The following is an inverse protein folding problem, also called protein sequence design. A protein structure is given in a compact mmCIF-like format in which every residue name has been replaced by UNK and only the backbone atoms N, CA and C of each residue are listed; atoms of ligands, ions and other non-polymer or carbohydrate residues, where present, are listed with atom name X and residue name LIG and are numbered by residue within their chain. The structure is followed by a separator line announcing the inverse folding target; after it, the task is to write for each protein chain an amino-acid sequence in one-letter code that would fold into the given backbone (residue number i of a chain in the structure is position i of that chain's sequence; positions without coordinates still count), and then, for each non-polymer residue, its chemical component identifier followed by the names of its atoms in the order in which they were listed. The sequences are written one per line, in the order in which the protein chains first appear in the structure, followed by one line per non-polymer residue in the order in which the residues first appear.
data_IF_260490180210
#
_entry.id   IF_260490180210
#
_cell.length_a   1.000
_cell.length_b   1.000
_cell.length_c   1.000
_cell.angle_alpha   90.00
_cell.angle_beta   90.00
_cell.angle_gamma   90.00
#
_symmetry.space_group_name_H-M   'P 1'
#
loop_
_entity.id
_entity.type
_entity.pdbx_description
1 polymer ?
#
# COMPACT_ATOMS: atom_id res chain seq x y z
N UNK A 1 -3.58 -4.74 -4.07
CA UNK A 1 -2.51 -4.11 -4.79
C UNK A 1 -2.85 -3.29 -5.91
N UNK A 2 -3.51 -3.95 -6.68
CA UNK A 2 -3.93 -2.86 -7.71
C UNK A 2 -4.96 -1.14 -7.59
N UNK A 3 -5.72 -1.83 -6.56
CA UNK A 3 -5.93 0.02 -5.88
C UNK A 3 -5.49 0.89 -5.69
N UNK A 4 -4.38 0.53 -4.94
CA UNK A 4 -3.52 0.94 -4.47
C UNK A 4 -2.56 2.07 -5.31
N UNK A 5 -2.25 1.18 -6.42
CA UNK A 5 -1.51 1.70 -7.43
C UNK A 5 -2.21 2.69 -8.35
N UNK A 6 -3.54 2.72 -8.24
CA UNK A 6 -4.26 3.71 -9.17
C UNK A 6 -4.85 4.33 -8.24
N UNK A 7 -4.73 4.81 -6.79
CA UNK A 7 -4.13 5.78 -6.21
C UNK A 7 -3.15 6.85 -6.33
N UNK A 8 -2.05 5.78 -6.28
CA UNK A 8 -0.75 6.34 -6.02
C UNK A 8 -0.35 6.88 -7.35
N UNK A 9 -0.77 6.65 -8.65
CA UNK A 9 -1.01 7.08 -9.98
C UNK A 9 -1.29 8.20 -10.35
N UNK A 10 -2.60 7.88 -9.92
CA UNK A 10 -3.61 9.22 -9.71
C UNK A 10 -3.04 10.43 -8.40
N UNK A 11 -2.53 9.79 -7.69
CA UNK A 11 -1.63 11.07 -6.98
C UNK A 11 -0.09 11.75 -7.71
N UNK A 12 0.22 11.04 -7.95
CA UNK A 12 1.57 11.17 -8.99
C UNK A 12 1.47 12.01 -10.44
N UNK A 13 0.62 11.56 -11.09
CA UNK A 13 0.05 12.26 -11.97
C UNK A 13 -0.97 13.09 -12.08
N UNK A 14 -1.06 13.09 -10.87
CA UNK A 14 -2.70 14.34 -10.53
C UNK A 14 -1.47 16.02 -11.09
N UNK A 15 -2.04 16.77 -12.17
CA UNK A 15 -1.59 17.86 -12.58
C UNK A 15 -0.72 18.03 -13.32
N UNK A 16 0.43 17.02 -14.01
CA UNK A 16 1.05 16.82 -15.06
C UNK A 16 0.40 16.74 -16.10
N UNK A 17 -1.01 16.78 -16.53
CA UNK A 17 -1.00 16.70 -17.89
C UNK A 17 -0.48 16.24 -19.45
N UNK A 18 0.64 15.80 -18.89
CA UNK A 18 1.97 15.39 -19.75
C UNK A 18 2.24 13.51 -19.72
N UNK A 19 1.26 12.92 -19.33
CA UNK A 19 1.69 11.96 -19.10
C UNK A 19 1.65 10.79 -20.08
N UNK A 20 0.95 11.42 -21.29
CA UNK A 20 1.41 11.33 -22.61
C UNK A 20 2.03 11.77 -23.85
N UNK A 21 2.74 12.37 -23.30
CA UNK A 21 3.68 13.48 -24.27
C UNK A 21 5.01 12.80 -25.13
N UNK A 22 5.46 11.58 -24.21
CA UNK A 22 6.73 10.75 -24.88
C UNK A 22 5.82 9.29 -25.36
N UNK A 23 4.54 9.35 -25.65
CA UNK A 23 3.77 8.36 -26.49
C UNK A 23 4.26 8.17 -27.91
N UNK A 24 4.37 7.83 -28.88
CA UNK A 24 4.55 7.95 -30.01
C UNK A 24 3.01 7.97 -30.84
N UNK A 25 3.04 9.10 -31.74
CA UNK A 25 1.70 8.99 -32.16
C UNK A 25 0.82 8.07 -32.82
N UNK A 26 1.31 6.96 -33.29
CA UNK A 26 1.23 5.54 -33.96
C UNK A 26 0.42 4.81 -32.46
N UNK A 27 0.68 5.35 -31.30
CA UNK A 27 0.78 4.56 -30.45
C UNK A 27 -0.32 4.83 -29.45
N UNK A 28 -1.57 4.25 -28.26
CA UNK A 28 -2.23 4.33 -27.52
C UNK A 28 -1.82 3.55 -26.70
N UNK A 29 -1.78 3.93 -25.00
CA UNK A 29 -2.10 3.66 -24.02
C UNK A 29 -3.23 3.51 -23.33
N UNK A 30 -3.76 2.22 -23.63
CA UNK A 30 -5.07 1.63 -22.94
C UNK A 30 -5.06 1.07 -21.42
N UNK A 31 -5.71 1.05 -20.78
CA UNK A 31 -6.23 0.58 -19.82
C UNK A 31 -6.87 -0.98 -20.12
N UNK A 32 -6.32 -2.08 -19.65
CA UNK A 32 -6.92 -3.15 -20.08
C UNK A 32 -7.69 -3.72 -18.74
N UNK A 33 -9.04 -4.46 -19.11
CA UNK A 33 -9.60 -4.79 -17.83
C UNK A 33 -10.60 -5.98 -18.55
N UNK A 34 -10.64 -7.14 -17.33
CA UNK A 34 -11.39 -8.37 -17.91
C UNK A 34 -12.96 -8.89 -17.48
N UNK A 35 -13.62 -9.38 -17.57
CA UNK A 35 -14.85 -9.46 -17.20
C UNK A 35 -15.04 -10.41 -16.04
N UNK A 36 -14.02 -11.76 -16.37
CA UNK A 36 -14.06 -12.97 -15.41
C UNK A 36 -12.73 -12.59 -14.25
N UNK A 37 -12.23 -11.71 -14.30
CA UNK A 37 -10.38 -11.58 -13.53
C UNK A 37 -10.70 -10.29 -13.13
N UNK A 38 -10.19 -10.80 -11.82
CA UNK A 38 -9.79 -8.97 -11.42
C UNK A 38 -8.22 -8.71 -11.73
N UNK A 39 -7.68 -8.29 -13.14
CA UNK A 39 -6.94 -8.36 -14.24
C UNK A 39 -7.41 -7.16 -14.20
N UNK A 40 -6.16 -6.01 -13.79
CA UNK A 40 -5.72 -4.52 -14.72
C UNK A 40 -4.41 -4.53 -15.14
N UNK A 41 -4.50 -4.19 -16.38
CA UNK A 41 -3.22 -3.93 -16.80
C UNK A 41 -3.43 -2.26 -17.52
N UNK A 42 -2.24 -1.93 -16.75
CA UNK A 42 -2.43 -0.22 -16.66
C UNK A 42 -1.21 0.14 -17.75
N UNK A 43 -1.45 1.08 -18.69
CA UNK A 43 -0.69 2.12 -19.81
C UNK A 43 -0.38 0.98 -20.86
N UNK A 44 -1.37 -0.07 -21.10
CA UNK A 44 -0.86 -1.02 -22.29
C UNK A 44 -0.63 -0.38 -23.59
N UNK A 45 0.04 -0.19 -24.05
CA UNK A 45 0.75 0.50 -25.54
C UNK A 45 0.47 -0.54 -26.19
N UNK A 46 -0.27 0.05 -27.36
CA UNK A 46 -0.88 -0.74 -28.25
C UNK A 46 -0.98 0.16 -29.87
N UNK A 47 -0.61 -0.44 -30.51
CA UNK A 47 -0.59 0.17 -32.13
C UNK A 47 -1.56 0.89 -32.88
N UNK A 48 -2.01 2.07 -33.11
CA UNK A 48 -3.05 2.45 -33.67
C UNK A 48 -3.10 1.22 -35.26
N UNK A 49 -1.83 1.07 -35.63
CA UNK A 49 -2.03 0.42 -37.10
C UNK A 49 -2.50 -1.40 -36.88
N UNK A 50 -1.99 -1.76 -35.95
CA UNK A 50 -2.45 -3.49 -35.80
C UNK A 50 -3.96 -3.11 -35.70
N UNK A 51 -3.85 -5.02 -35.97
CA UNK A 51 -5.26 -5.43 -36.87
C UNK A 51 -6.18 -5.71 -35.08
N UNK A 52 -7.66 -6.12 -35.57
CA UNK A 52 -8.43 -6.44 -34.00
C UNK A 52 -7.86 -8.13 -34.10
N UNK A 53 -7.54 -8.42 -34.96
CA UNK A 53 -7.43 -10.05 -35.00
C UNK A 53 -5.74 -9.94 -33.52
N UNK A 54 -5.11 -8.87 -34.77
CA UNK A 54 -3.64 -9.36 -33.50
C UNK A 54 -3.93 -8.88 -32.43
N UNK A 55 -4.37 -7.82 -32.14
CA UNK A 55 -4.70 -7.09 -30.53
C UNK A 55 -5.20 -8.77 -29.59
N UNK A 56 -6.53 -9.01 -30.02
CA UNK A 56 -7.04 -10.38 -29.99
C UNK A 56 -6.06 -11.23 -29.51
N UNK A 57 -5.10 -12.24 -30.42
CA UNK A 57 -3.95 -12.70 -29.89
C UNK A 57 -2.69 -12.10 -28.87
N UNK A 58 -2.58 -11.06 -29.19
CA UNK A 58 -1.84 -10.61 -27.56
C UNK A 58 -2.11 -10.33 -26.40
N UNK A 59 -3.66 -10.04 -26.83
CA UNK A 59 -4.44 -10.18 -25.10
C UNK A 59 -4.84 -11.52 -24.63
N UNK A 60 -4.83 -12.76 -25.86
CA UNK A 60 -4.72 -13.80 -25.08
C UNK A 60 -3.81 -14.52 -24.88
N UNK A 61 -2.49 -13.91 -24.63
CA UNK A 61 -1.09 -14.34 -23.91
C UNK A 61 -1.01 -13.76 -22.75
N UNK A 62 -2.00 -12.86 -22.28
CA UNK A 62 -2.24 -12.06 -20.51
C UNK A 62 -3.33 -12.43 -20.36
N UNK A 63 -4.46 -12.97 -20.94
CA UNK A 63 -5.67 -13.24 -20.51
C UNK A 63 -6.19 -14.53 -20.42
N UNK A 64 -5.46 -15.38 -20.80
CA UNK A 64 -6.10 -16.73 -21.32
C UNK A 64 -7.52 -17.02 -22.18
N UNK A 65 -8.10 -15.99 -22.69
CA UNK A 65 -9.37 -15.52 -23.18
C UNK A 65 -9.33 -15.93 -24.80
N UNK A 66 -9.57 -17.09 -25.18
CA UNK A 66 -9.34 -17.55 -26.91
C UNK A 66 -9.59 -16.38 -27.57
N UNK A 67 -9.03 -15.94 -29.01
CA UNK A 67 -9.22 -14.41 -30.03
C UNK A 67 -11.05 -14.61 -30.22
N UNK A 68 -11.15 -16.05 -30.32
CA UNK A 68 -12.58 -16.27 -31.02
C UNK A 68 -13.93 -15.88 -30.00
N UNK A 69 -13.21 -16.25 -28.68
CA UNK A 69 -14.60 -16.15 -27.59
C UNK A 69 -13.97 -14.71 -26.32
N UNK A 70 -13.26 -14.07 -27.04
CA UNK A 70 -13.13 -12.60 -26.82
C UNK A 70 -13.73 -11.71 -27.31
N UNK A 71 -14.40 -10.97 -26.57
CA UNK A 71 -15.38 -9.85 -27.04
C UNK A 71 -14.88 -8.67 -26.50
N UNK A 72 -14.05 -7.07 -27.29
CA UNK A 72 -13.82 -6.10 -27.14
C UNK A 72 -14.43 -5.29 -26.63
N UNK A 73 -14.68 -4.39 -26.05
CA UNK A 73 -15.04 -3.33 -25.66
C UNK A 73 -14.44 -2.07 -25.23
N UNK A 74 -14.34 -1.18 -25.90
CA UNK A 74 -13.64 0.57 -25.83
C UNK A 74 -14.84 1.27 -24.36
N UNK A 75 -14.54 1.54 -23.55
CA UNK A 75 -15.65 2.18 -22.02
C UNK A 75 -14.76 3.29 -21.91
N UNK A 76 -15.76 4.30 -22.04
CA UNK A 76 -15.61 6.13 -21.25
C UNK A 76 -15.18 5.39 -19.98
N UNK A 77 -15.12 6.54 -18.99
CA UNK A 77 -14.32 6.63 -17.72
C UNK A 77 -15.65 6.71 -16.71
N UNK A 78 -16.69 7.04 -17.68
CA UNK A 78 -18.08 6.58 -16.90
C UNK A 78 -18.32 5.38 -16.73
N UNK A 79 -17.80 4.45 -17.77
CA UNK A 79 -18.08 2.78 -18.13
C UNK A 79 -19.06 2.63 -18.73
N UNK A 80 -19.63 4.13 -19.27
CA UNK A 80 -20.28 3.49 -20.71
C UNK A 80 -19.84 2.71 -21.92
N UNK A 81 -20.33 2.04 -23.12
CA UNK A 81 -19.83 1.75 -24.17
C UNK A 81 -19.34 2.56 -25.37
N UNK A 82 -18.21 3.24 -25.35
CA UNK A 82 -17.61 3.98 -26.76
C UNK A 82 -17.82 3.20 -27.90
N UNK A 83 -17.32 2.22 -27.79
CA UNK A 83 -17.19 1.49 -29.21
C UNK A 83 -16.90 0.05 -28.78
N UNK A 84 -17.70 -1.14 -30.24
CA UNK A 84 -17.22 -2.19 -30.20
C UNK A 84 -16.23 -2.85 -31.08
N UNK A 85 -15.12 -3.01 -30.50
CA UNK A 85 -13.81 -3.87 -31.61
C UNK A 85 -14.43 -5.33 -32.39
N UNK A 86 -15.65 -5.20 -33.30
CA UNK A 86 -16.00 -6.28 -33.65
C UNK A 86 -15.57 -6.97 -35.09
N UNK A 87 -14.85 -6.09 -35.92
CA UNK A 87 -14.45 -6.65 -37.05
C UNK A 87 -12.84 -6.50 -36.91
N UNK A 88 -11.75 -8.04 -37.22
CA UNK A 88 -10.99 -8.35 -37.07
C UNK A 88 -9.50 -7.90 -37.86
N UNK A 89 -10.42 -7.62 -39.12
CA UNK A 89 -9.29 -7.15 -40.44
C UNK A 89 -9.50 -5.43 -40.13
N UNK A 90 -9.87 -4.85 -39.20
CA UNK A 90 -10.18 -3.53 -39.14
C UNK A 90 -9.24 -2.90 -38.43
N UNK A 91 -8.21 -1.76 -38.65
CA UNK A 91 -7.23 -1.64 -37.41
C UNK A 91 -7.75 -0.95 -36.02
N UNK A 92 -7.26 -0.55 -34.70
CA UNK A 92 -7.40 -0.31 -33.80
C UNK A 92 -7.54 1.18 -33.90
N UNK A 93 -6.78 2.11 -34.98
CA UNK A 93 -7.37 3.69 -35.44
C UNK A 93 -8.62 3.73 -35.78
N UNK A 94 -9.18 3.00 -36.68
CA UNK A 94 -10.07 2.95 -37.34
C UNK A 94 -11.66 3.51 -36.05
N UNK A 95 -11.26 3.26 -34.87
CA UNK A 95 -12.38 3.14 -33.73
C UNK A 95 -12.01 4.55 -33.01
N UNK A 96 -10.83 5.61 -33.69
CA UNK A 96 -10.92 6.50 -32.92
C UNK A 96 -10.23 6.48 -31.52
N UNK A 97 -9.80 5.65 -30.96
CA UNK A 97 -9.43 5.36 -29.54
C UNK A 97 -8.53 5.96 -29.06
N UNK A 98 -8.67 6.74 -27.82
CA UNK A 98 -7.56 7.68 -26.94
C UNK A 98 -6.90 7.36 -26.07
N UNK A 99 -6.18 7.93 -25.62
CA UNK A 99 -4.80 7.68 -24.69
C UNK A 99 -5.79 7.77 -23.10
N UNK A 100 -5.55 6.67 -22.08
CA UNK A 100 -6.77 6.84 -21.02
C UNK A 100 -7.86 5.80 -21.16
N UNK A 101 -8.34 5.57 -22.50
CA UNK A 101 -9.40 4.56 -22.48
C UNK A 101 -9.05 3.82 -21.75
N UNK A 102 -10.33 2.70 -21.96
CA UNK A 102 -10.38 1.87 -21.16
C UNK A 102 -10.52 0.32 -22.22
N UNK A 103 -9.92 -0.66 -21.92
CA UNK A 103 -10.17 -1.70 -23.15
C UNK A 103 -10.48 -2.77 -22.08
N UNK A 104 -12.44 -3.44 -22.37
CA UNK A 104 -12.68 -4.32 -21.45
C UNK A 104 -12.81 -5.34 -22.70
N UNK A 105 -11.83 -6.45 -21.73
CA UNK A 105 -12.35 -7.94 -22.30
C UNK A 105 -13.42 -8.58 -21.78
N UNK A 106 -14.51 -9.22 -22.54
CA UNK A 106 -15.22 -9.63 -21.97
C UNK A 106 -14.94 -11.25 -22.89
N UNK A 107 -15.24 -12.05 -22.03
CA UNK A 107 -15.05 -13.22 -22.02
C UNK A 107 -16.43 -14.34 -22.47
N UNK A 108 -16.74 -14.53 -23.51
CA UNK A 108 -17.94 -15.44 -23.79
C UNK A 108 -17.46 -17.06 -23.78
N UNK A 109 -16.36 -17.49 -23.40
CA UNK A 109 -16.44 -19.02 -23.86
C UNK A 109 -16.76 -19.79 -22.95
N UNK A 110 -17.80 -20.54 -23.16
CA UNK A 110 -18.76 -21.65 -22.33
C UNK A 110 -18.09 -22.19 -21.28
N UNK A 111 -16.67 -22.42 -21.67
CA UNK A 111 -15.68 -23.76 -20.99
C UNK A 111 -14.65 -22.79 -20.39
N UNK A 112 -14.90 -21.25 -20.02
CA UNK A 112 -13.70 -20.85 -19.59
C UNK A 112 -13.13 -21.37 -18.07
N UNK A 113 -12.02 -21.55 -17.65
CA UNK A 113 -11.88 -21.79 -16.46
C UNK A 113 -11.80 -20.34 -15.23
N UNK A 114 -11.78 -19.34 -16.01
CA UNK A 114 -11.34 -18.10 -14.95
C UNK A 114 -13.10 -17.73 -14.34
N UNK A 115 -14.29 -18.33 -15.03
CA UNK A 115 -15.76 -18.17 -15.08
C UNK A 115 -16.01 -18.38 -13.71
N UNK A 116 -16.88 -17.44 -13.11
CA UNK A 116 -17.23 -17.42 -11.45
C UNK A 116 -16.09 -17.44 -10.53
N UNK A 117 -15.33 -16.82 -10.83
CA UNK A 117 -13.86 -17.08 -10.17
C UNK A 117 -12.82 -18.15 -10.08
N UNK A 118 -12.94 -19.14 -10.92
CA UNK A 118 -12.62 -20.61 -10.55
C UNK A 118 -10.87 -20.61 -11.14
N UNK A 119 -10.52 -19.25 -11.44
CA UNK A 119 -8.83 -18.99 -10.59
C UNK A 119 -8.29 -18.19 -10.03
N UNK A 120 -9.09 -17.76 -9.19
CA UNK A 120 -9.11 -16.38 -8.87
C UNK A 120 -9.42 -16.78 -6.72
N UNK A 121 -10.69 -17.92 -6.78
CA UNK A 121 -11.28 -18.59 -5.75
C UNK A 121 -10.12 -19.43 -4.59
N UNK A 122 -9.72 -19.27 -3.67
CA UNK A 122 -8.37 -19.91 -3.07
C UNK A 122 -9.11 -21.32 -2.24
N UNK A 123 -10.97 -20.77 -2.25
CA UNK A 123 -11.43 -21.56 -1.05
C UNK A 123 -11.86 -22.44 -1.69
N UNK A 124 -12.18 -22.89 -3.53
CA UNK A 124 -11.92 -24.14 -4.30
C UNK A 124 -11.13 -24.98 -4.07
N UNK A 125 -9.82 -24.64 -3.90
CA UNK A 125 -8.48 -25.63 -4.03
C UNK A 125 -8.62 -26.48 -2.87
N UNK A 126 -8.79 -27.66 -2.76
CA UNK A 126 -8.55 -28.57 -1.76
C UNK A 126 -7.29 -28.61 -0.80
N UNK A 127 -7.06 -27.76 0.08
CA UNK A 127 -6.12 -27.78 0.14
C UNK A 127 -5.36 -29.23 1.05
N UNK A 128 -4.01 -29.82 1.12
CA UNK A 128 -3.79 -30.68 1.63
C UNK A 128 -3.48 -30.27 3.33
N UNK A 129 -3.98 -31.38 3.84
CA UNK A 129 -3.91 -31.62 5.07
C UNK A 129 -3.74 -32.63 5.35
N UNK A 130 -2.38 -32.77 6.27
CA UNK A 130 -1.71 -34.53 6.58
C UNK A 130 -2.61 -34.80 8.23
N UNK A 131 -2.55 -35.77 8.19
CA UNK A 131 -3.00 -36.53 9.55
C UNK A 131 -2.66 -36.36 10.64
N UNK A 132 -2.99 -36.53 11.57
CA UNK A 132 -2.12 -36.09 13.22
C UNK A 132 -0.97 -36.94 13.25
N UNK A 133 -2.04 -38.50 12.92
CA UNK A 133 -1.03 -39.93 12.90
C UNK A 133 -0.01 -39.92 12.05
N UNK A 134 -0.03 -39.39 10.48
CA UNK A 134 1.13 -39.63 9.57
C UNK A 134 1.70 -38.49 9.83
N UNK A 135 1.43 -37.41 10.23
CA UNK A 135 2.47 -36.25 10.52
C UNK A 135 3.59 -36.76 12.18
N UNK A 136 3.21 -37.38 12.63
CA UNK A 136 3.68 -37.40 13.53
C UNK A 136 4.62 -39.14 13.61
N UNK A 137 4.57 -39.53 12.45
CA UNK A 137 5.34 -40.91 11.98
C UNK A 137 6.19 -40.44 10.91
N UNK A 138 6.32 -39.25 10.83
CA UNK A 138 7.48 -38.29 10.13
C UNK A 138 8.59 -37.89 11.00
N UNK A 139 9.69 -37.86 10.49
CA UNK A 139 11.18 -37.58 10.74
C UNK A 139 11.36 -36.24 10.51
N UNK A 140 12.43 -35.54 11.12
CA UNK A 140 12.90 -34.43 11.09
C UNK A 140 11.30 -33.05 10.78
N UNK A 141 10.70 -33.46 11.47
CA UNK A 141 9.13 -32.93 12.06
C UNK A 141 9.26 -32.16 13.12
N UNK A 142 9.04 -30.76 13.21
CA UNK A 142 9.14 -30.03 14.08
C UNK A 142 8.54 -30.41 15.37
N UNK A 143 7.54 -31.69 15.48
CA UNK A 143 7.09 -32.64 16.65
C UNK A 143 8.54 -33.34 16.50
N UNK A 144 9.00 -34.24 15.78
CA UNK A 144 9.87 -34.78 16.40
C UNK A 144 10.73 -33.84 16.92
N UNK A 145 11.30 -33.05 16.56
CA UNK A 145 12.45 -31.99 17.10
C UNK A 145 11.86 -31.58 18.49
N UNK A 146 10.69 -31.29 18.54
CA UNK A 146 10.37 -30.83 19.91
C UNK A 146 9.74 -32.03 20.90
N UNK A 147 9.60 -32.87 20.60
CA UNK A 147 9.18 -34.17 21.60
C UNK A 147 11.12 -34.53 22.07
N UNK A 148 12.45 -34.32 20.86
CA UNK A 148 13.84 -34.72 21.15
C UNK A 148 14.08 -33.95 22.12
N UNK A 149 13.77 -32.22 21.82
CA UNK A 149 13.97 -31.39 22.77
C UNK A 149 13.87 -31.29 23.89
N UNK A 150 12.29 -31.64 24.38
CA UNK A 150 11.63 -31.74 25.96
C UNK A 150 12.14 -33.19 26.56
N UNK A 151 12.35 -34.21 25.72
CA UNK A 151 13.22 -35.49 26.26
C UNK A 151 14.39 -34.96 27.09
N UNK A 152 15.66 -34.12 26.08
CA UNK A 152 16.64 -33.52 26.72
C UNK A 152 16.40 -32.82 28.00
N UNK A 153 15.45 -32.19 27.75
CA UNK A 153 15.68 -30.93 29.05
C UNK A 153 13.67 -30.77 29.07
N UNK A 154 13.45 -31.02 30.21
CA UNK A 154 11.56 -31.10 30.76
C UNK A 154 11.11 -29.59 30.83
N UNK A 155 12.19 -28.38 30.80
CA UNK A 155 11.36 -27.33 30.83
C UNK A 155 12.18 -26.56 29.57
N UNK A 156 12.33 -27.23 28.55
CA UNK A 156 12.90 -26.63 27.18
C UNK A 156 11.51 -26.21 26.81
N UNK A 157 11.80 -24.72 25.94
CA UNK A 157 10.33 -24.22 25.54
C UNK A 157 11.06 -23.51 23.68
N UNK A 158 9.86 -24.02 22.69
CA UNK A 158 10.38 -23.53 21.32
C UNK A 158 10.60 -22.22 20.99
N UNK A 159 12.05 -21.48 20.77
CA UNK A 159 12.37 -20.53 20.73
C UNK A 159 11.44 -19.21 19.88
N UNK A 160 10.09 -19.88 18.74
CA UNK A 160 9.22 -19.53 18.09
C UNK A 160 8.62 -18.77 18.78
N UNK A 161 8.07 -19.09 20.14
CA UNK A 161 6.94 -18.70 20.71
C UNK A 161 7.41 -17.83 21.82
N UNK A 162 8.54 -17.27 22.05
CA UNK A 162 8.83 -16.03 22.74
C UNK A 162 7.57 -15.04 22.03
N UNK A 163 6.34 -15.36 22.26
CA UNK A 163 5.51 -13.90 22.63
C UNK A 163 6.68 -13.65 23.94
N UNK A 164 7.12 -12.35 23.65
CA UNK A 164 8.41 -11.46 24.36
C UNK A 164 7.61 -11.93 25.49
N UNK A 165 8.20 -12.25 26.63
CA UNK A 165 7.66 -12.67 27.80
C UNK A 165 8.79 -11.22 28.24
N UNK A 166 8.69 -9.90 27.76
CA UNK A 166 9.66 -9.37 27.52
C UNK A 166 9.69 -9.16 29.88
N UNK A 167 11.19 -9.35 30.18
CA UNK A 167 10.83 -9.43 31.71
C UNK A 167 10.46 -7.96 32.03
N UNK A 168 9.39 -8.06 33.16
CA UNK A 168 9.01 -6.41 33.78
C UNK A 168 10.04 -6.26 33.72
N UNK A 169 10.17 -4.86 32.75
CA UNK A 169 11.36 -4.38 32.50
C UNK A 169 10.96 -3.42 33.83
N UNK A 170 12.19 -3.13 34.84
CA UNK A 170 12.20 -2.61 36.25
C UNK A 170 11.59 -0.94 35.94
N UNK A 171 10.66 -1.13 37.02
CA UNK A 171 10.05 0.96 36.47
C UNK A 171 10.97 2.03 36.37
N UNK A 172 12.42 1.48 37.13
CA UNK A 172 13.46 2.52 36.83
C UNK A 172 14.10 2.14 35.26
N UNK A 173 13.60 1.57 34.33
CA UNK A 173 13.62 2.17 32.83
C UNK A 173 12.78 2.29 32.08
N UNK A 174 11.52 2.84 32.70
CA UNK A 174 10.90 3.88 31.74
C UNK A 174 11.20 4.95 32.13
N UNK A 175 10.99 6.15 31.01
CA UNK A 175 11.09 7.69 31.18
C UNK A 175 10.31 8.19 33.03
N UNK A 176 11.11 8.80 33.49
CA UNK A 176 10.28 9.31 34.64
C UNK A 176 10.15 11.17 34.48
N UNK A 177 9.80 11.52 35.69
CA UNK A 177 9.51 12.83 35.83
C UNK A 177 10.54 13.94 35.19
N UNK A 178 11.60 13.71 35.47
CA UNK A 178 13.01 14.16 35.09
C UNK A 178 13.19 14.13 33.48
N UNK A 179 12.83 12.94 32.87
CA UNK A 179 12.75 13.28 31.63
C UNK A 179 11.82 14.40 30.59
N UNK A 180 10.99 14.71 31.18
CA UNK A 180 9.83 16.39 30.37
C UNK A 180 10.52 17.67 31.30
N UNK A 181 11.02 17.59 32.65
CA UNK A 181 11.54 18.79 33.14
C UNK A 181 11.95 20.08 32.67
N UNK A 182 12.50 19.51 30.99
CA UNK A 182 13.17 20.67 30.02
C UNK A 182 12.25 20.53 29.26
N UNK A 183 10.89 20.55 29.00
CA UNK A 183 10.29 20.57 27.73
C UNK A 183 8.52 21.66 28.57
N UNK A 184 8.13 22.11 27.98
CA UNK A 184 7.09 22.66 28.46
C UNK A 184 5.85 22.38 27.36
N UNK A 185 4.90 22.68 27.18
CA UNK A 185 3.54 22.17 26.23
C UNK A 185 3.56 23.88 25.74
N UNK A 186 3.45 23.74 24.00
CA UNK A 186 3.75 24.99 23.79
C UNK A 186 5.11 24.75 22.88
N UNK A 187 6.07 24.39 23.56
CA UNK A 187 7.53 23.87 22.71
C UNK A 187 7.36 23.80 21.45
N UNK A 188 8.84 24.36 20.85
CA UNK A 188 8.62 23.80 19.12
C UNK A 188 9.21 22.74 19.93
N UNK A 189 9.23 21.48 18.87
CA UNK A 189 10.30 20.31 19.05
C UNK A 189 10.82 19.57 18.10
N UNK A 190 11.57 18.73 17.41
CA UNK A 190 11.80 17.85 16.78
C UNK A 190 11.83 16.60 17.14
N UNK A 191 11.46 16.07 16.30
CA UNK A 191 10.88 14.26 17.24
C UNK A 191 11.86 13.29 16.01
N UNK A 192 12.87 12.36 16.56
CA UNK A 192 13.90 11.55 15.66
C UNK A 192 13.18 10.33 15.56
N UNK A 193 13.34 9.41 15.28
CA UNK A 193 13.80 9.22 13.94
C UNK A 193 13.14 9.55 13.25
N UNK A 194 13.66 11.01 11.78
CA UNK A 194 13.25 11.16 11.16
C UNK A 194 13.32 12.76 10.74
N UNK A 195 13.82 13.47 12.14
CA UNK A 195 13.65 15.25 11.63
C UNK A 195 12.27 15.41 11.93
N UNK A 196 11.09 14.95 12.16
CA UNK A 196 9.88 15.44 11.88
C UNK A 196 9.28 16.77 13.17
N UNK A 197 9.30 17.75 12.64
CA UNK A 197 8.91 19.02 13.86
C UNK A 197 7.43 19.46 13.87
N UNK A 198 7.23 19.77 15.05
CA UNK A 198 5.89 20.00 15.79
C UNK A 198 6.01 20.91 17.15
N UNK A 199 4.56 20.97 17.18
CA UNK A 199 4.68 21.30 18.75
C UNK A 199 4.42 20.30 19.79
N UNK A 200 4.94 20.71 20.91
CA UNK A 200 4.22 19.80 22.01
C UNK A 200 2.96 20.54 22.90
N UNK A 201 1.96 19.07 22.73
CA UNK A 201 1.05 19.64 23.15
C UNK A 201 0.58 18.70 24.78
N UNK A 202 1.30 17.73 24.91
CA UNK A 202 0.89 17.08 26.88
C UNK A 202 2.48 16.43 26.61
N UNK A 203 2.46 16.31 28.08
CA UNK A 203 3.19 15.68 29.25
C UNK A 203 2.70 14.96 29.81
N UNK A 204 3.05 14.21 30.06
CA UNK A 204 2.62 13.15 31.10
C UNK A 204 2.71 11.39 30.99
N UNK A 205 1.94 10.53 31.64
CA UNK A 205 1.95 9.16 31.77
C UNK A 205 0.44 8.93 30.92
N UNK A 206 0.51 7.78 30.21
CA UNK A 206 -0.23 7.42 28.81
C UNK A 206 -0.63 6.01 29.50
N UNK A 207 -1.01 5.52 30.68
CA UNK A 207 -1.42 4.40 30.81
C UNK A 207 -1.73 3.21 29.55
N UNK A 208 -2.80 3.68 28.86
CA UNK A 208 -3.17 3.09 27.84
C UNK A 208 -2.38 2.74 26.77
N UNK A 209 -0.98 3.53 26.54
CA UNK A 209 -0.34 2.95 25.70
C UNK A 209 0.68 1.86 25.94
N UNK A 210 1.76 2.57 27.43
CA UNK A 210 2.56 1.77 28.13
C UNK A 210 3.31 2.75 29.05
N UNK A 211 3.57 2.12 30.56
CA UNK A 211 4.11 2.61 31.50
C UNK A 211 5.29 3.38 31.08
N UNK A 212 5.61 4.94 32.25
CA UNK A 212 6.55 5.74 32.01
C UNK A 212 5.91 7.24 31.10
N UNK A 213 6.34 8.23 31.09
CA UNK A 213 6.12 9.56 30.56
C UNK A 213 6.07 9.73 29.32
N UNK A 214 5.38 9.86 28.33
CA UNK A 214 4.90 10.36 27.11
C UNK A 214 4.97 11.99 26.85
N UNK A 215 5.67 12.32 25.60
CA UNK A 215 5.65 13.42 25.36
C UNK A 215 4.74 13.75 23.97
N UNK A 216 3.03 14.09 24.04
CA UNK A 216 2.42 14.18 22.67
C UNK A 216 2.79 15.22 22.41
N UNK A 217 2.78 15.05 20.92
CA UNK A 217 3.38 16.17 19.64
C UNK A 217 2.29 16.57 18.89
N UNK A 218 2.33 17.38 18.13
CA UNK A 218 1.10 17.93 17.18
C UNK A 218 2.07 18.44 16.28
N UNK A 219 2.18 17.26 15.30
CA UNK A 219 3.27 17.71 14.01
C UNK A 219 2.58 18.91 12.99
N UNK A 220 3.95 19.28 12.19
CA UNK A 220 3.26 20.67 11.48
C UNK A 220 2.76 19.81 9.86
N UNK A 221 3.06 18.31 9.80
CA UNK A 221 2.40 17.61 8.80
C UNK A 221 2.01 16.49 9.19
N UNK A 222 0.91 15.72 8.05
CA UNK A 222 -0.06 14.63 8.88
C UNK A 222 0.95 13.17 8.66
N UNK A 223 2.27 13.56 9.76
CA UNK A 223 3.23 12.59 10.05
C UNK A 223 3.00 11.37 11.04
N UNK A 224 1.72 12.03 11.85
CA UNK A 224 1.65 11.45 13.08
C UNK A 224 0.72 9.98 12.65
N UNK A 225 0.56 9.37 13.94
CA UNK A 225 -0.52 8.42 14.31
C UNK A 225 -1.87 8.54 14.69
N UNK A 226 -2.12 9.28 15.35
CA UNK A 226 -3.02 9.70 16.01
C UNK A 226 -3.90 11.23 15.45
N UNK A 227 -4.83 11.22 16.37
CA UNK A 227 -5.80 12.72 16.80
C UNK A 227 -5.42 13.50 17.74
N UNK A 228 -4.96 12.62 18.63
CA UNK A 228 -4.66 12.96 19.74
C UNK A 228 -5.29 12.19 21.22
N UNK A 229 -5.77 11.18 20.33
CA UNK A 229 -6.90 10.37 21.57
C UNK A 229 -5.53 9.20 21.70
N UNK A 230 -5.84 7.99 22.40
CA UNK A 230 -5.39 6.64 22.74
C UNK A 230 -6.66 6.24 23.08
N UNK A 231 -7.25 5.27 22.42
CA UNK A 231 -8.64 4.26 22.85
C UNK A 231 -9.54 5.02 23.26
N UNK A 232 -9.57 6.27 22.82
CA UNK A 232 -11.12 6.99 23.00
C UNK A 232 -10.84 7.83 24.21
N UNK A 233 -9.79 7.94 24.49
CA UNK A 233 -9.20 9.04 25.79
C UNK A 233 -8.50 10.10 25.28
N UNK A 234 -8.78 11.60 24.89
CA UNK A 234 -8.57 12.56 24.61
C UNK A 234 -7.23 13.11 25.38
N UNK A 235 -6.00 13.11 24.82
CA UNK A 235 -5.20 13.89 25.94
C UNK A 235 -5.21 15.49 24.73
N UNK A 236 -4.94 15.37 23.77
CA UNK A 236 -4.76 16.74 23.24
C UNK A 236 -5.34 16.54 21.67
N UNK A 237 -5.98 18.04 21.30
CA UNK A 237 -6.54 18.15 20.31
C UNK A 237 -5.64 18.64 18.70
N UNK A 238 -5.75 17.41 18.08
CA UNK A 238 -5.20 17.81 16.36
C UNK A 238 -5.52 17.23 15.23
N UNK A 239 -5.75 17.86 14.10
CA UNK A 239 -6.28 16.75 12.94
C UNK A 239 -5.83 14.93 12.68
N UNK A 240 -6.52 14.37 11.79
CA UNK A 240 -6.17 12.91 12.14
C UNK A 240 -4.49 12.82 11.82
N UNK A 241 -3.93 12.36 12.11
CA UNK A 241 -2.29 11.97 11.55
C UNK A 241 -1.56 13.32 11.67
N UNK A 242 -2.23 13.99 12.15
CA UNK A 242 -1.29 15.13 12.96
C UNK A 242 -0.58 15.00 14.16
N UNK A 243 -1.11 13.89 15.16
CA UNK A 243 -0.71 13.64 16.61
C UNK A 243 0.12 12.31 16.60
N UNK A 244 0.78 12.45 17.73
CA UNK A 244 1.64 11.43 18.12
C UNK A 244 2.19 11.41 19.62
N UNK A 245 2.60 10.40 20.00
CA UNK A 245 2.71 10.05 21.47
C UNK A 245 4.10 9.75 21.28
N UNK A 246 5.47 10.18 21.90
CA UNK A 246 6.89 9.75 21.74
C UNK A 246 7.56 9.67 23.36
N UNK A 247 8.74 9.48 23.30
CA UNK A 247 9.37 8.85 24.27
C UNK A 247 10.09 10.18 24.06
N UNK A 248 9.94 10.93 25.75
CA UNK A 248 11.24 11.93 26.01
C UNK A 248 12.01 12.07 25.24
N UNK A 249 13.33 11.37 25.58
CA UNK A 249 14.40 10.86 24.79
C UNK A 249 15.03 11.06 23.34
N UNK A 250 13.48 11.11 22.37
CA UNK A 250 13.45 10.97 21.06
C UNK A 250 12.66 12.86 20.71
N UNK A 251 12.64 13.49 22.01
CA UNK A 251 12.02 14.61 21.62
C UNK A 251 13.41 15.38 21.77
N UNK A 252 13.97 16.15 20.76
CA UNK A 252 14.39 17.74 20.96
C UNK A 252 13.77 18.80 21.42
N UNK A 253 13.53 19.46 22.17
CA UNK A 253 12.88 20.82 22.08
C UNK A 253 13.51 21.87 21.91
N UNK A 254 13.55 22.89 21.10
CA UNK A 254 14.55 23.79 20.69
C UNK A 254 14.12 24.96 19.83
N UNK A 255 14.82 25.98 18.90
CA UNK A 255 14.40 26.86 17.77
C UNK A 255 14.29 25.51 16.52
N UNK A 256 13.48 25.06 16.58
CA UNK A 256 12.71 24.77 15.18
C UNK A 256 11.60 24.98 15.07
N UNK A 257 11.97 26.08 13.96
CA UNK A 257 10.73 26.67 12.96
C UNK A 257 10.46 25.63 12.00
N UNK A 258 9.02 26.07 12.02
CA UNK A 258 8.13 25.17 10.55
C UNK A 258 8.56 25.44 9.51
N UNK A 259 9.00 24.39 8.76
CA UNK A 259 9.82 24.10 7.61
C UNK A 259 8.74 24.53 6.49
N UNK A 260 9.59 25.46 5.52
CA UNK A 260 8.37 25.85 4.59
C UNK A 260 9.14 25.29 3.16
N UNK A 261 8.46 24.68 2.77
CA UNK A 261 8.95 23.34 1.50
C UNK A 261 9.27 24.29 0.24
N UNK A 262 8.99 25.94 0.15
CA UNK A 262 9.24 27.17 -0.63
C UNK A 262 10.31 27.30 -0.64
N UNK A 263 11.11 27.95 0.79
CA UNK A 263 12.10 28.50 1.00
C UNK A 263 13.24 28.51 0.18
N UNK A 264 13.57 27.42 -0.01
CA UNK A 264 14.68 26.92 -1.28
C UNK A 264 14.26 27.34 -2.52
N UNK A 265 13.39 27.37 -3.12
CA UNK A 265 12.94 27.88 -3.92
C UNK A 265 12.77 29.31 -5.04
N UNK A 266 13.03 30.38 -3.92
CA UNK A 266 12.92 31.68 -4.02
C UNK A 266 14.44 32.27 -4.30
N UNK A 267 15.63 31.19 -4.82
CA UNK A 267 16.80 31.86 -4.47
C UNK A 267 17.23 31.35 -5.89
N UNK A 268 16.58 31.48 -6.67
CA UNK A 268 17.01 31.16 -8.55
C UNK A 268 16.90 32.49 -9.51
N UNK A 269 16.51 33.00 -8.88
CA UNK A 269 15.91 34.60 -9.58
C UNK A 269 16.56 35.59 -9.21
N UNK A 270 17.86 36.18 -9.43
CA UNK A 270 18.36 37.08 -9.97
C UNK A 270 19.91 37.03 -9.57
N UNK A 271 20.41 36.63 -10.70
CA UNK A 271 22.00 37.28 -10.99
C UNK A 271 22.45 36.91 -11.82
N UNK A 272 22.76 37.84 -12.93
CA UNK A 272 23.60 38.17 -14.10
C UNK A 272 23.01 37.59 -15.53
N UNK A 273 22.44 38.05 -16.82
CA UNK A 273 23.57 39.46 -17.39
C UNK A 273 22.24 39.93 -18.36
#
# INVERSE_FOLDING_TARGET
MAQNMRVLRDYVTAMDGHQYDNVPDAVVCLLITHSNLKLQMVDIRLELHSTIGELRHKLYLHTGTKPDAMELLVLHGDGSVYACLDNDERRLGFYSVQNGMRLHIVDNDPFSLSRSGGLEDVSRVKKYEISEDDYDKREKTVRAYKREQLAKDPNWKPMTMMKVNRPERDASSFPGPESIVSMKVGDRCEVQPGGRRGLVRFLGEIPEIASGYWVGVQFDEPVGKADGSVKGVFYFKCEPKYGGFIRPHNVAVGNFPVLDPLEDLVYSGEEEL
#
